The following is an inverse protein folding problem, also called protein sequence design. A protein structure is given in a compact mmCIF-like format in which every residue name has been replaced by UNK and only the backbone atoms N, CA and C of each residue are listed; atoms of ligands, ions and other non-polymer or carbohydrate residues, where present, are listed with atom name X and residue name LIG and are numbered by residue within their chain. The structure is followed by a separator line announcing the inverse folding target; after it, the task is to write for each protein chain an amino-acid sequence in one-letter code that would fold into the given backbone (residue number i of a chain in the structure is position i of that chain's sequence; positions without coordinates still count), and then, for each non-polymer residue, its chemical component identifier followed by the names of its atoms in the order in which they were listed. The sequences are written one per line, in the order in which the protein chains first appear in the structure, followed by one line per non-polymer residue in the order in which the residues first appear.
data_IF_464865271682
#
_entry.id   IF_464865271682
#
_cell.length_a   1.000
_cell.length_b   1.000
_cell.length_c   1.000
_cell.angle_alpha   90.00
_cell.angle_beta   90.00
_cell.angle_gamma   90.00
#
_symmetry.space_group_name_H-M   'P 1'
#
loop_
_entity.id
_entity.type
_entity.pdbx_description
1 polymer ?
#
# COMPACT_ATOMS: atom_id res chain seq x y z
N UNK A 1 -3.58 -13.35 -2.20
CA UNK A 1 -3.66 -12.40 -1.59
C UNK A 1 -4.62 -11.91 -0.72
N UNK A 2 -4.35 -11.08 -0.18
CA UNK A 2 -5.36 -11.08 1.70
C UNK A 2 -6.15 -10.73 1.37
N UNK A 3 -7.69 -11.24 2.95
CA UNK A 3 -8.63 -10.77 2.45
C UNK A 3 -8.97 -8.85 2.61
N UNK A 4 -9.85 -8.05 2.57
CA UNK A 4 -9.95 -6.75 2.37
C UNK A 4 -10.26 -6.70 3.45
N UNK A 5 -9.35 -5.40 4.68
CA UNK A 5 -9.82 -5.21 6.01
C UNK A 5 -11.14 -4.35 5.85
N UNK A 6 -11.56 -4.68 6.96
CA UNK A 6 -12.62 -4.06 7.15
C UNK A 6 -13.05 -3.07 9.29
N UNK A 7 -13.86 -2.47 9.93
CA UNK A 7 -13.27 -1.66 10.62
C UNK A 7 -12.05 -1.15 10.85
N UNK A 8 -11.84 -1.21 12.25
CA UNK A 8 -10.97 -0.53 12.75
C UNK A 8 -9.80 -1.51 11.84
N UNK A 9 -9.25 -1.95 11.18
CA UNK A 9 -7.95 -2.87 10.32
C UNK A 9 -7.91 -1.85 8.83
N UNK A 10 -9.35 -1.23 8.13
CA UNK A 10 -9.41 -0.48 7.07
C UNK A 10 -8.84 0.80 7.72
N UNK A 11 -9.16 1.16 9.09
CA UNK A 11 -8.93 2.68 9.06
C UNK A 11 -7.17 2.87 9.62
N UNK A 12 -6.84 1.93 10.02
CA UNK A 12 -5.69 1.67 10.43
C UNK A 12 -4.53 1.76 9.30
N UNK A 13 -5.34 0.73 8.61
CA UNK A 13 -4.94 0.93 7.11
C UNK A 13 -4.52 2.15 6.20
N UNK A 14 -5.68 2.81 6.24
CA UNK A 14 -5.97 4.19 5.85
C UNK A 14 -4.94 5.00 6.69
N UNK A 15 -4.77 5.17 7.48
CA UNK A 15 -4.39 6.16 8.26
C UNK A 15 -2.67 6.08 8.05
N UNK A 16 -2.28 4.60 8.34
CA UNK A 16 -0.49 4.45 7.46
C UNK A 16 -0.55 4.78 6.00
N UNK A 17 -1.16 4.32 4.75
CA UNK A 17 -1.18 5.25 4.13
C UNK A 17 -1.08 6.10 3.10
N UNK A 18 -2.24 7.16 4.18
CA UNK A 18 -2.02 8.51 4.38
C UNK A 18 -0.80 9.47 4.92
N UNK A 19 -0.47 8.87 5.78
CA UNK A 19 0.76 9.36 6.59
C UNK A 19 1.96 9.24 5.34
N UNK A 20 2.14 8.46 4.29
CA UNK A 20 3.01 8.64 3.54
C UNK A 20 2.88 9.51 2.33
N UNK A 21 1.40 9.91 1.71
CA UNK A 21 1.09 10.52 1.35
C UNK A 21 -0.18 10.97 1.70
N UNK A 22 -1.34 11.65 1.77
CA UNK A 22 -2.65 11.91 1.76
C UNK A 22 -3.33 11.64 0.62
N UNK A 23 -2.69 11.82 -0.96
CA UNK A 23 -3.24 11.85 -1.95
C UNK A 23 -3.84 10.58 -2.63
N UNK A 24 -3.20 9.56 -1.52
CA UNK A 24 -3.18 7.91 -2.12
C UNK A 24 -4.61 7.13 -1.46
N UNK A 25 -5.11 8.28 -0.40
CA UNK A 25 -6.05 7.71 0.00
C UNK A 25 -7.71 8.60 -0.46
N UNK A 26 -7.77 9.37 -1.68
CA UNK A 26 -8.43 10.01 -1.91
C UNK A 26 -9.33 8.69 -2.50
N UNK A 27 -9.21 7.86 -2.93
CA UNK A 27 -9.57 6.67 -3.63
C UNK A 27 -9.49 5.76 -2.49
N UNK A 28 -10.46 5.24 -1.37
CA UNK A 28 -9.86 4.36 -0.34
C UNK A 28 -9.84 3.04 -0.88
N UNK A 29 -10.78 2.58 -1.54
CA UNK A 29 -10.98 1.30 -2.34
C UNK A 29 -10.05 0.74 -3.44
N UNK A 30 -9.30 2.05 -3.91
CA UNK A 30 -8.29 1.78 -5.52
C UNK A 30 -6.88 1.89 -4.35
N UNK A 31 -7.13 2.20 -3.06
CA UNK A 31 -5.64 2.19 -1.95
C UNK A 31 -5.68 0.63 -1.66
N UNK A 32 -6.70 0.74 -1.20
CA UNK A 32 -6.76 -1.16 -0.58
C UNK A 32 -6.83 -2.28 -1.15
N UNK A 33 -7.47 -2.14 -2.64
CA UNK A 33 -6.65 -2.84 -3.64
C UNK A 33 -5.32 -2.93 -3.92
N UNK A 34 -4.69 -1.86 -4.06
CA UNK A 34 -3.13 -1.18 -4.16
C UNK A 34 -2.19 -2.43 -3.40
N UNK A 35 -2.73 -2.23 -1.65
CA UNK A 35 -2.26 -2.79 -0.54
C UNK A 35 -2.19 -4.04 -0.97
N UNK A 36 -3.46 -4.90 -1.28
CA UNK A 36 -4.00 -6.04 -1.33
C UNK A 36 -2.85 -6.78 -2.32
N UNK A 37 -2.87 -6.31 -3.45
CA UNK A 37 -2.32 -6.46 -4.63
C UNK A 37 -0.34 -6.53 -3.95
N UNK A 38 0.14 -4.91 -3.34
CA UNK A 38 1.51 -5.30 -2.68
C UNK A 38 1.73 -6.30 -1.81
N UNK A 39 0.71 -6.54 -1.13
CA UNK A 39 1.08 -7.37 -0.03
C UNK A 39 0.70 -9.26 -0.45
N UNK A 40 0.42 -9.17 -1.35
CA UNK A 40 0.26 -10.45 -2.57
C UNK A 40 2.12 -11.01 -2.95
N UNK A 41 2.68 -9.80 -3.26
CA UNK A 41 3.36 -9.80 -4.23
C UNK A 41 5.08 -9.64 -3.06
N UNK A 42 4.52 -9.17 -1.64
CA UNK A 42 5.65 -9.33 -0.51
C UNK A 42 5.58 -10.75 -0.08
N UNK A 43 4.27 -11.22 0.27
CA UNK A 43 4.22 -12.62 0.93
C UNK A 43 5.26 -13.30 -0.43
N UNK A 44 5.33 -13.54 -1.79
CA UNK A 44 5.47 -13.94 -3.25
C UNK A 44 7.01 -14.17 -3.43
N UNK A 45 8.11 -13.10 -2.54
CA UNK A 45 9.36 -13.07 -2.55
C UNK A 45 9.61 -12.28 -4.17
N UNK A 46 8.51 -10.94 -4.23
CA UNK A 46 8.70 -10.07 -5.44
C UNK A 46 9.99 -9.62 -5.68
N UNK A 47 10.61 -9.28 -6.38
CA UNK A 47 12.13 -8.30 -6.97
C UNK A 47 11.33 -6.77 -7.35
N UNK A 48 12.36 -6.03 -6.51
CA UNK A 48 11.64 -4.82 -6.64
C UNK A 48 10.75 -4.21 -6.09
N UNK A 49 10.20 -4.71 -4.84
CA UNK A 49 8.96 -4.59 -3.59
C UNK A 49 8.31 -2.91 -3.53
N UNK A 50 9.44 -2.04 -3.97
CA UNK A 50 9.79 -0.57 -3.34
C UNK A 50 9.21 -0.30 -4.70
N UNK A 51 9.84 -0.05 -6.22
CA UNK A 51 9.25 0.43 -6.99
C UNK A 51 8.06 -0.63 -7.73
N UNK A 52 7.38 -1.51 -7.29
CA UNK A 52 6.29 -1.82 -7.56
C UNK A 52 5.05 -1.70 -6.51
N UNK A 53 5.52 -1.29 -5.14
CA UNK A 53 4.35 -0.37 -4.51
C UNK A 53 4.67 0.84 -4.94
N UNK A 54 5.39 1.71 -5.55
CA UNK A 54 5.17 3.20 -5.81
C UNK A 54 4.32 2.70 -7.00
N UNK A 55 4.46 2.01 -8.64
CA UNK A 55 3.58 1.45 -9.41
C UNK A 55 2.36 1.42 -9.20
N UNK A 56 1.91 0.98 -7.83
CA UNK A 56 0.56 0.28 -7.42
C UNK A 56 -0.03 1.27 -7.30
N UNK A 57 0.44 2.02 -6.33
CA UNK A 57 -0.08 3.07 -5.89
C UNK A 57 -0.39 4.30 -6.59
N UNK A 58 0.43 5.12 -7.52
CA UNK A 58 0.48 6.01 -8.17
C UNK A 58 -1.17 6.27 -8.99
N UNK A 59 -0.98 7.07 -9.68
CA UNK A 59 -2.22 7.52 -10.51
C UNK A 59 -0.93 8.77 -11.56
N UNK A 60 -2.27 8.72 -12.95
CA UNK A 60 -1.43 9.79 -13.55
C UNK A 60 -1.04 11.23 -13.53
N UNK A 61 -1.73 11.73 -12.08
CA UNK A 61 -1.28 13.06 -12.14
C UNK A 61 -0.23 13.23 -10.23
N UNK A 62 0.13 11.89 -10.05
CA UNK A 62 0.48 11.28 -8.66
C UNK A 62 1.35 10.39 -8.63
N UNK A 63 2.90 10.59 -9.58
CA UNK A 63 3.93 9.79 -9.52
C UNK A 63 4.48 9.73 -8.19
N UNK A 64 4.96 8.22 -7.85
CA UNK A 64 5.35 8.20 -6.51
C UNK A 64 6.99 7.85 -6.60
N UNK A 65 8.01 7.99 -6.22
CA UNK A 65 8.81 7.55 -5.53
C UNK A 65 9.31 6.30 -5.32
N UNK A 66 10.40 5.94 -5.38
CA UNK A 66 10.84 3.97 -4.71
C UNK A 66 10.76 4.67 -3.18
N UNK A 67 11.36 5.63 -2.55
CA UNK A 67 11.14 6.01 -1.26
C UNK A 67 9.92 6.12 -0.63
N UNK A 68 8.74 6.23 -1.44
CA UNK A 68 7.56 6.51 -1.39
C UNK A 68 7.14 4.68 -1.10
N UNK A 69 7.27 3.85 -2.25
CA UNK A 69 7.59 2.78 -2.43
C UNK A 69 7.93 2.18 -1.51
N UNK A 70 9.05 2.14 -0.52
CA UNK A 70 9.72 1.79 0.46
C UNK A 70 8.64 2.23 1.86
N UNK A 71 8.13 3.42 2.08
CA UNK A 71 7.46 3.78 3.36
C UNK A 71 6.02 2.88 2.94
N UNK A 72 5.35 2.58 1.76
CA UNK A 72 4.21 1.85 1.47
C UNK A 72 4.48 0.75 1.95
N UNK A 73 5.53 -0.11 1.43
CA UNK A 73 5.76 -1.41 1.89
C UNK A 73 5.96 -1.44 3.44
N UNK A 74 6.27 -0.44 4.17
CA UNK A 74 6.44 -0.55 5.59
C UNK A 74 4.98 -0.36 6.53
N UNK A 75 4.53 0.50 5.48
CA UNK A 75 3.09 1.04 6.17
C UNK A 75 2.41 -1.01 5.90
N UNK A 76 2.37 -1.54 5.04
CA UNK A 76 1.40 -2.49 4.51
C UNK A 76 2.14 -3.89 5.82
N UNK A 77 3.32 -3.59 6.16
CA UNK A 77 4.12 -4.57 6.71
C UNK A 77 3.63 -3.95 8.40
N UNK A 78 2.93 -3.41 8.83
CA UNK A 78 2.45 -2.67 10.18
C UNK A 78 0.40 -3.10 10.31
N UNK A 79 0.23 -3.05 9.30
CA UNK A 79 -1.53 -3.32 8.87
C UNK A 79 -1.44 -4.54 8.18
N UNK A 80 -1.73 -4.73 7.15
CA UNK A 80 -2.86 -5.01 5.95
C UNK A 80 -1.91 -6.99 5.71
N UNK A 81 -0.41 -6.55 6.18
CA UNK A 81 0.51 -8.26 5.73
C UNK A 81 1.51 -8.07 6.57
N UNK A 82 1.63 -7.83 8.47
CA UNK A 82 2.46 -8.33 9.08
C UNK A 82 3.25 -9.79 8.93
N UNK A 83 4.17 -9.55 8.24
CA UNK A 83 5.70 -10.84 8.40
C UNK A 83 6.48 -9.99 8.03
#
# INVERSE_FOLDING_TARGET
MPPKPTGADRDAYLKVVKAVDPALVTDEDKAIGAGRNQCSSLNGGGKAPDHFAAERFRNDAHPLTGAQGKALNAALRKTLCPK
#
